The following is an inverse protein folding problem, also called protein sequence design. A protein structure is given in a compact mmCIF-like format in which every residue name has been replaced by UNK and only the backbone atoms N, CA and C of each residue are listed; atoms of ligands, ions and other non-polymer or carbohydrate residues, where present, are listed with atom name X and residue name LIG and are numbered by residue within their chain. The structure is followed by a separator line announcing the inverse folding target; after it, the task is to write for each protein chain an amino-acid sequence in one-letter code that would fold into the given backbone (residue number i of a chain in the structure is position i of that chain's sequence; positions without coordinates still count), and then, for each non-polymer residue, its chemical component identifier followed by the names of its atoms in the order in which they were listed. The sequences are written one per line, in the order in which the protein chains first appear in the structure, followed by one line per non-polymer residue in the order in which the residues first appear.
data_IF_744588951881
#
_entry.id   IF_744588951881
#
_cell.length_a   1.000
_cell.length_b   1.000
_cell.length_c   1.000
_cell.angle_alpha   90.00
_cell.angle_beta   90.00
_cell.angle_gamma   90.00
#
_symmetry.space_group_name_H-M   'P 1'
#
loop_
_entity.id
_entity.type
_entity.pdbx_description
1 polymer ?
#
# COMPACT_ATOMS: atom_id res chain seq x y z
N UNK A 1 -15.83 -8.08 -3.35
CA UNK A 1 -14.63 -8.28 -3.85
C UNK A 1 -14.47 -9.70 -3.91
N UNK A 2 -13.83 -9.82 -5.22
CA UNK A 2 -13.58 -11.05 -5.61
C UNK A 2 -12.26 -11.53 -5.20
N UNK A 3 -12.60 -13.37 -4.60
CA UNK A 3 -10.75 -13.82 -4.38
C UNK A 3 -9.84 -14.30 -5.14
N UNK A 4 -9.74 -13.21 -6.43
CA UNK A 4 -8.80 -13.38 -7.24
C UNK A 4 -8.36 -12.17 -7.69
N UNK A 5 -8.97 -10.87 -6.76
CA UNK A 5 -8.29 -9.75 -6.44
C UNK A 5 -8.39 -8.42 -7.67
N UNK A 6 -7.92 -7.22 -7.72
CA UNK A 6 -8.30 -6.65 -8.36
C UNK A 6 -6.43 -5.71 -8.79
N UNK A 7 -6.71 -5.30 -10.21
CA UNK A 7 -5.14 -4.49 -10.67
C UNK A 7 -5.64 -3.04 -10.22
N UNK A 8 -4.43 -2.12 -9.72
CA UNK A 8 -4.46 -1.28 -9.45
C UNK A 8 -3.73 0.03 -10.33
N UNK A 9 -3.45 1.11 -10.79
CA UNK A 9 -2.62 1.92 -11.62
C UNK A 9 -1.58 2.24 -10.48
N UNK A 10 -0.55 2.15 -11.13
CA UNK A 10 0.59 3.68 -10.43
C UNK A 10 1.30 4.28 -11.54
N UNK A 11 1.72 5.99 -10.94
CA UNK A 11 2.53 6.62 -11.60
C UNK A 11 2.90 7.60 -10.73
N UNK A 12 4.52 8.23 -11.20
CA UNK A 12 4.87 9.07 -10.45
C UNK A 12 5.35 10.51 -11.42
N UNK A 13 4.60 11.58 -11.73
CA UNK A 13 4.69 12.44 -11.94
C UNK A 13 5.75 13.06 -12.20
N UNK A 14 6.61 13.15 -11.12
CA UNK A 14 7.62 13.50 -10.17
C UNK A 14 8.96 13.07 -11.03
N UNK A 15 8.65 11.56 -11.27
CA UNK A 15 10.24 11.03 -12.11
C UNK A 15 10.13 10.08 -13.88
N UNK A 16 10.89 10.36 -14.38
CA UNK A 16 11.10 9.38 -15.68
C UNK A 16 10.23 8.13 -15.61
N UNK A 17 10.05 7.46 -14.85
CA UNK A 17 9.18 6.12 -14.42
C UNK A 17 7.90 6.25 -15.45
N UNK A 18 7.27 5.35 -16.05
CA UNK A 18 6.40 5.21 -16.69
C UNK A 18 5.59 4.43 -15.73
N UNK A 19 3.95 4.72 -15.77
CA UNK A 19 3.00 4.49 -15.33
C UNK A 19 3.16 2.98 -15.49
N UNK A 20 2.93 1.71 -14.22
CA UNK A 20 3.04 0.86 -14.15
C UNK A 20 1.56 -0.18 -13.08
N UNK A 21 1.58 -0.84 -13.62
CA UNK A 21 0.27 -1.98 -12.92
C UNK A 21 0.44 -2.66 -11.72
N UNK A 22 0.05 -2.53 -11.04
CA UNK A 22 0.08 -3.86 -9.75
C UNK A 22 -1.11 -4.61 -9.62
N UNK A 23 -1.29 -5.65 -8.94
CA UNK A 23 -2.34 -6.49 -8.73
C UNK A 23 -2.25 -6.48 -6.79
N UNK A 24 -4.10 -6.27 -6.11
CA UNK A 24 -3.71 -7.28 -4.94
C UNK A 24 -4.83 -8.16 -4.82
N UNK A 25 -4.23 -8.88 -4.21
CA UNK A 25 -5.15 -10.18 -3.92
C UNK A 25 -5.42 -10.19 -2.42
N UNK A 26 -6.97 -10.56 -2.03
CA UNK A 26 -7.52 -10.73 -0.35
C UNK A 26 -6.61 -11.95 -0.13
N UNK A 27 -5.64 -12.08 1.01
CA UNK A 27 -5.63 -13.34 1.85
C UNK A 27 -6.37 -13.55 3.17
N UNK A 28 -6.37 -12.36 3.63
CA UNK A 28 -7.90 -12.53 4.79
C UNK A 28 -8.35 -11.35 4.74
N UNK A 29 -9.80 -10.82 4.56
CA UNK A 29 -10.63 -9.95 4.01
C UNK A 29 -10.86 -9.45 5.42
N UNK A 30 -11.04 -10.41 6.24
CA UNK A 30 -11.91 -10.28 7.90
C UNK A 30 -10.46 -9.55 8.35
N UNK A 31 -9.36 -9.42 8.57
CA UNK A 31 -8.46 -9.44 8.67
C UNK A 31 -7.52 -8.42 8.12
N UNK A 32 -8.09 -7.43 7.24
CA UNK A 32 -7.74 -6.56 6.23
C UNK A 32 -6.10 -7.25 5.31
N UNK A 33 -6.05 -8.15 5.18
CA UNK A 33 -4.76 -8.61 4.89
C UNK A 33 -4.61 -9.02 3.23
N UNK A 34 -3.55 -8.35 2.44
CA UNK A 34 -3.79 -8.42 1.11
C UNK A 34 -2.25 -8.87 0.46
N UNK A 35 -2.32 -9.79 -0.32
CA UNK A 35 -1.04 -9.86 -1.23
C UNK A 35 -1.10 -9.18 -2.66
N UNK A 36 0.35 -7.82 -2.54
CA UNK A 36 0.34 -7.22 -3.65
C UNK A 36 1.39 -7.33 -4.38
N UNK A 37 1.60 -7.16 -5.38
CA UNK A 37 2.54 -7.64 -6.34
C UNK A 37 2.54 -6.49 -7.82
N UNK A 38 3.87 -5.84 -7.65
CA UNK A 38 4.01 -4.54 -8.01
C UNK A 38 5.63 -4.27 -9.28
N UNK A 39 6.08 -4.33 -9.95
CA UNK A 39 7.21 -4.12 -10.66
C UNK A 39 8.33 -5.34 -10.21
N UNK A 40 7.32 -6.46 -10.19
CA UNK A 40 8.00 -7.95 -10.10
C UNK A 40 8.27 -8.13 -8.40
N UNK A 41 8.22 -7.09 -7.17
CA UNK A 41 8.03 -7.31 -6.07
C UNK A 41 6.17 -8.08 -5.51
N UNK A 42 6.48 -8.67 -4.51
CA UNK A 42 5.79 -9.20 -4.06
C UNK A 42 5.61 -8.70 -2.14
N UNK A 43 4.26 -8.51 -1.99
CA UNK A 43 4.58 -7.94 -0.50
C UNK A 43 4.00 -8.30 0.00
N UNK A 44 3.28 -8.62 1.92
CA UNK A 44 1.87 -9.28 2.47
C UNK A 44 1.70 -7.40 2.96
N UNK A 45 0.60 -6.96 2.54
CA UNK A 45 0.33 -5.79 3.08
C UNK A 45 -1.02 -5.83 4.10
N UNK A 46 -1.12 -5.40 5.33
CA UNK A 46 -2.29 -5.24 6.21
C UNK A 46 -2.47 -3.84 6.51
N UNK A 47 -3.70 -3.77 6.84
CA UNK A 47 -3.88 -2.45 7.49
C UNK A 47 -5.00 -2.71 8.90
N UNK A 48 -4.89 -1.56 9.60
CA UNK A 48 -5.82 -1.79 10.28
C UNK A 48 -6.23 -0.42 11.35
N UNK A 49 -6.83 -0.79 12.10
CA UNK A 49 -6.95 0.80 13.01
C UNK A 49 -7.64 0.81 14.70
N UNK A 50 -6.32 1.28 15.29
CA UNK A 50 -6.54 1.05 16.88
C UNK A 50 -7.03 2.39 17.87
N UNK A 51 -7.28 2.57 18.82
CA UNK A 51 -7.39 3.98 19.30
C UNK A 51 -6.69 4.91 18.93
N UNK A 52 -4.94 5.01 18.63
CA UNK A 52 -4.85 6.32 18.58
C UNK A 52 -4.46 6.44 16.73
N UNK A 53 -5.11 5.56 15.79
CA UNK A 53 -5.34 5.90 14.78
C UNK A 53 -4.96 4.71 13.84
N UNK A 54 -4.56 4.62 12.27
CA UNK A 54 -4.70 3.93 11.65
C UNK A 54 -2.91 3.29 11.37
N UNK A 55 -3.19 2.25 10.63
CA UNK A 55 -1.20 1.57 10.65
C UNK A 55 -1.60 1.05 9.23
N UNK A 56 -0.14 0.77 9.29
CA UNK A 56 -0.16 -0.31 7.79
C UNK A 56 1.59 -1.30 8.12
N UNK A 57 1.12 -2.38 7.90
CA UNK A 57 2.07 -3.00 8.02
C UNK A 57 2.82 -4.20 6.73
N UNK A 58 3.95 -4.16 6.75
CA UNK A 58 4.01 -5.17 6.00
C UNK A 58 5.51 -6.03 6.31
N UNK A 59 5.08 -7.29 7.23
CA UNK A 59 6.20 -7.91 7.79
C UNK A 59 7.09 -8.08 6.94
N UNK A 60 7.14 -8.51 5.37
CA UNK A 60 8.02 -9.13 4.82
C UNK A 60 8.95 -8.08 4.31
N UNK A 61 8.90 -6.95 4.70
CA UNK A 61 9.48 -6.02 4.18
C UNK A 61 10.42 -4.97 5.76
N UNK A 62 9.84 -5.36 6.71
CA UNK A 62 10.08 -4.68 7.99
C UNK A 62 9.43 -3.46 8.26
N UNK A 63 7.87 -3.34 7.30
CA UNK A 63 7.60 -2.08 7.48
C UNK A 63 6.18 -2.09 8.63
N UNK A 64 6.17 -1.17 9.53
CA UNK A 64 5.00 -0.73 10.88
C UNK A 64 4.97 0.92 10.89
N UNK A 65 3.96 1.10 10.63
CA UNK A 65 3.98 2.55 10.56
C UNK A 65 2.31 3.02 10.74
N UNK A 66 2.10 4.39 11.02
CA UNK A 66 1.02 4.88 11.11
C UNK A 66 1.18 4.95 10.26
N UNK A 67 -0.03 5.71 9.68
CA UNK A 67 -0.70 5.77 8.19
C UNK A 67 -2.12 7.10 8.24
N UNK A 68 -2.35 8.35 7.35
CA UNK A 68 -3.74 8.60 7.65
C UNK A 68 -4.95 7.86 7.21
N UNK A 69 -5.60 8.50 6.43
CA UNK A 69 -6.55 7.24 5.52
C UNK A 69 -6.31 6.94 4.70
N UNK A 70 -6.66 5.46 3.99
CA UNK A 70 -6.08 5.41 2.97
C UNK A 70 -5.84 5.64 1.58
N UNK A 71 -6.57 6.69 1.27
CA UNK A 71 -6.86 7.80 0.43
C UNK A 71 -5.93 8.59 0.35
N UNK A 72 -5.32 9.03 1.61
CA UNK A 72 -4.30 10.02 1.19
C UNK A 72 -2.82 9.48 1.00
N UNK A 73 -2.68 9.61 -0.16
CA UNK A 73 -1.26 9.26 -0.55
C UNK A 73 0.18 10.43 -0.62
N UNK A 74 -0.32 11.54 -0.44
CA UNK A 74 0.20 12.37 -0.09
C UNK A 74 0.70 12.35 1.30
N UNK A 75 0.21 12.13 2.15
CA UNK A 75 0.91 12.06 3.26
C UNK A 75 1.64 11.03 3.93
N UNK A 76 0.86 9.44 3.14
CA UNK A 76 1.24 8.30 3.55
C UNK A 76 3.12 7.91 2.72
N UNK A 77 2.64 8.69 1.60
CA UNK A 77 3.85 8.73 1.17
C UNK A 77 4.97 9.64 2.05
N UNK A 78 4.70 10.85 2.42
CA UNK A 78 5.57 11.08 3.22
C UNK A 78 6.53 10.49 4.50
N UNK A 79 5.35 9.90 5.14
CA UNK A 79 5.55 9.43 5.60
C UNK A 79 6.59 7.82 5.97
N UNK A 80 6.09 6.90 4.84
CA UNK A 80 7.31 6.26 4.42
C UNK A 80 8.37 6.65 3.90
N UNK A 81 8.21 7.54 3.00
CA UNK A 81 10.00 8.27 2.86
C UNK A 81 10.70 8.95 4.24
N UNK A 82 10.08 9.44 4.66
CA UNK A 82 11.03 9.35 6.21
C UNK A 82 11.23 8.38 7.42
N UNK A 83 10.32 7.51 7.22
CA UNK A 83 10.53 6.28 7.85
C UNK A 83 11.11 5.50 7.56
N UNK A 84 11.49 4.91 5.92
CA UNK A 84 11.98 4.52 5.20
C UNK A 84 12.98 4.67 4.11
N UNK A 85 13.46 5.43 4.62
CA UNK A 85 14.85 6.17 3.60
C UNK A 85 14.90 5.05 2.68
N UNK A 86 15.62 3.79 2.88
CA UNK A 86 16.37 2.98 2.23
C UNK A 86 14.94 2.52 0.95
N UNK A 87 13.80 2.31 1.19
CA UNK A 87 12.92 2.23 0.28
C UNK A 87 13.06 3.07 -1.25
N UNK A 88 12.97 2.14 -2.11
CA UNK A 88 12.82 3.03 -3.40
C UNK A 88 11.27 3.33 -3.97
N UNK A 89 11.83 4.68 -4.88
CA UNK A 89 10.42 5.41 -4.90
C UNK A 89 9.47 4.76 -5.63
N UNK A 90 9.74 3.53 -6.62
CA UNK A 90 8.67 2.64 -7.08
C UNK A 90 7.91 2.05 -5.98
N UNK A 91 8.57 1.46 -4.79
CA UNK A 91 8.07 0.77 -3.98
C UNK A 91 7.41 1.85 -3.12
N UNK A 92 7.78 2.75 -2.64
CA UNK A 92 7.17 3.85 -2.25
C UNK A 92 5.86 4.28 -2.81
N UNK A 93 5.52 4.22 -3.93
CA UNK A 93 4.24 4.79 -4.69
C UNK A 93 3.04 3.49 -4.93
N UNK A 94 3.95 2.02 -5.22
CA UNK A 94 3.06 0.60 -4.96
C UNK A 94 2.57 0.64 -3.67
N UNK A 95 3.56 0.80 -2.41
CA UNK A 95 2.28 1.06 -1.25
C UNK A 95 1.45 1.89 -1.59
N UNK A 96 1.47 3.33 -1.70
CA UNK A 96 0.93 4.20 -1.60
C UNK A 96 -0.82 3.55 -2.59
N UNK A 97 -0.37 3.61 -4.00
CA UNK A 97 -1.42 3.64 -4.32
C UNK A 97 -1.89 2.34 -4.02
N UNK A 98 -1.38 1.41 -3.57
CA UNK A 98 -1.97 0.09 -3.01
C UNK A 98 -3.23 0.14 -2.01
N UNK A 99 -2.60 1.95 -1.25
CA UNK A 99 -3.57 1.82 0.09
C UNK A 99 -4.78 2.83 -0.59
N UNK A 100 -4.54 3.81 -1.56
CA UNK A 100 -6.02 4.07 -2.03
C UNK A 100 -6.51 3.33 -2.70
N UNK A 101 -5.90 2.26 -3.66
CA UNK A 101 -7.41 1.08 -4.25
C UNK A 101 -7.73 0.63 -3.04
N UNK A 102 -7.35 0.56 -2.29
CA UNK A 102 -8.20 -0.36 -1.34
C UNK A 102 -8.82 0.65 -0.47
N UNK A 103 -8.67 2.01 -0.13
CA UNK A 103 -10.01 2.78 0.25
C UNK A 103 -11.47 2.07 -0.29
N UNK A 104 -11.54 1.23 -1.68
CA UNK A 104 -13.17 1.10 -2.21
C UNK A 104 -13.29 -0.05 -1.51
N UNK A 105 -12.43 -0.78 -0.80
CA UNK A 105 -12.95 -1.68 -0.34
C UNK A 105 -12.82 -2.15 1.57
N UNK A 106 -11.99 -1.08 1.99
CA UNK A 106 -12.09 -1.58 3.40
C UNK A 106 -12.59 0.27 4.08
N UNK A 107 -12.95 -0.35 5.11
CA UNK A 107 -13.17 0.94 5.48
C UNK A 107 -12.39 0.69 7.33
N UNK A 108 -11.65 1.69 7.40
CA UNK A 108 -11.23 1.72 8.98
C UNK A 108 -11.60 2.68 9.50
#
# INVERSE_FOLDING_TARGET
MSDMGFYYQCSDPDSNEKSWTGHIRPLNINRHEFEVTARGSTFHLMVGKHTYGKYLCIPNWGIGTEIASLSDCFWNRERLEQDYPELSKVDIISIVKALEALSSYVTL
#
